data_IF_538266213970
#
_entry.id   IF_538266213970
#
_cell.length_a   1.000
_cell.length_b   1.000
_cell.length_c   1.000
_cell.angle_alpha   90.00
_cell.angle_beta   90.00
_cell.angle_gamma   90.00
#
_symmetry.space_group_name_H-M   'P 1'
#
loop_
_entity.id
_entity.type
_entity.pdbx_description
1 polymer ?
#
# COMPACT_ATOMS: atom_id res chain seq x y z
N UNK A 1 11.72 9.30 0.24
CA UNK A 1 11.82 8.24 0.25
C UNK A 1 11.12 7.53 0.68
N UNK A 2 9.94 6.88 1.08
CA UNK A 2 9.15 6.35 1.28
C UNK A 2 9.13 5.75 2.51
N UNK A 3 10.17 5.46 2.80
CA UNK A 3 10.84 4.65 4.44
C UNK A 3 11.94 5.34 5.04
N UNK A 4 12.14 5.31 6.04
CA UNK A 4 13.23 6.45 6.75
C UNK A 4 13.86 5.28 7.89
N UNK A 5 14.53 4.36 7.52
CA UNK A 5 14.83 3.20 8.96
C UNK A 5 15.68 4.59 9.67
N UNK A 6 15.74 4.16 11.25
CA UNK A 6 16.43 4.21 12.40
C UNK A 6 17.74 3.83 12.25
N UNK A 7 18.82 4.95 12.43
CA UNK A 7 20.13 5.01 12.59
C UNK A 7 20.50 3.78 14.19
N UNK A 8 20.53 2.85 14.43
CA UNK A 8 20.77 1.65 14.98
C UNK A 8 21.72 2.28 16.25
N UNK A 9 22.85 3.16 15.72
CA UNK A 9 23.67 3.74 16.68
C UNK A 9 23.36 4.81 17.66
N UNK A 10 22.07 5.58 17.27
CA UNK A 10 21.56 6.47 18.00
C UNK A 10 20.09 6.40 18.03
N UNK A 11 19.29 5.41 17.96
CA UNK A 11 18.35 5.05 18.00
C UNK A 11 17.83 4.17 20.08
N UNK A 12 18.43 5.62 21.22
CA UNK A 12 17.75 5.06 22.13
C UNK A 12 16.37 4.58 22.52
N UNK A 13 15.33 4.74 21.44
CA UNK A 13 14.23 4.46 22.10
C UNK A 13 13.79 3.70 21.71
N UNK A 14 14.12 2.47 20.47
CA UNK A 14 14.00 1.33 19.75
C UNK A 14 12.79 1.07 19.36
N UNK A 15 12.43 -0.17 17.79
CA UNK A 15 11.53 -0.46 17.16
C UNK A 15 10.16 -0.66 18.26
N UNK A 16 9.96 -1.02 19.62
CA UNK A 16 8.73 -0.93 20.13
C UNK A 16 8.56 -0.18 21.25
N UNK A 17 8.88 0.34 21.14
CA UNK A 17 8.78 1.80 22.08
C UNK A 17 8.44 3.35 21.19
N UNK A 18 8.56 3.00 20.31
CA UNK A 18 8.26 4.27 19.33
C UNK A 18 6.43 4.73 19.68
N UNK A 19 6.15 5.41 19.31
CA UNK A 19 4.56 5.63 19.32
C UNK A 19 4.36 5.54 17.87
N UNK A 20 2.76 5.78 17.56
CA UNK A 20 2.31 5.70 16.54
C UNK A 20 1.26 6.48 16.11
N UNK A 21 0.59 6.58 15.15
CA UNK A 21 -0.62 7.44 14.87
C UNK A 21 -1.90 6.45 15.43
N UNK A 22 -1.76 5.06 15.39
CA UNK A 22 -2.86 4.17 16.01
C UNK A 22 -2.64 4.57 17.37
N UNK A 23 -1.50 4.63 17.97
CA UNK A 23 -1.78 4.83 19.65
C UNK A 23 -1.85 6.33 20.09
N UNK A 24 -1.65 7.56 18.81
CA UNK A 24 -2.11 8.66 19.66
C UNK A 24 -3.29 9.05 19.50
N UNK A 25 -3.99 8.08 18.55
CA UNK A 25 -5.70 8.06 18.08
C UNK A 25 -6.00 7.49 19.83
N UNK A 26 -5.57 6.39 19.97
CA UNK A 26 -6.03 5.85 21.08
C UNK A 26 -5.87 6.44 22.32
N UNK A 27 -4.87 7.63 22.84
CA UNK A 27 -5.01 8.56 23.72
C UNK A 27 -5.92 9.78 23.88
N UNK A 28 -5.88 10.45 22.56
CA UNK A 28 -7.33 11.11 22.08
C UNK A 28 -8.49 10.94 22.84
N UNK A 29 -8.96 9.45 21.99
CA UNK A 29 -10.04 9.14 22.09
C UNK A 29 -10.84 8.55 24.00
N UNK A 30 -9.33 7.68 24.11
CA UNK A 30 -9.47 7.01 26.12
C UNK A 30 -7.64 6.81 26.38
N UNK A 31 -7.64 7.83 27.00
CA UNK A 31 -5.95 7.39 27.86
C UNK A 31 -6.23 6.69 28.61
N UNK A 32 -7.40 6.06 29.26
CA UNK A 32 -7.44 5.09 30.25
C UNK A 32 -7.20 3.33 29.47
N UNK A 33 -7.41 3.50 28.20
CA UNK A 33 -7.46 2.51 27.48
C UNK A 33 -5.73 2.60 26.46
N UNK A 34 -5.06 3.55 26.45
CA UNK A 34 -4.38 4.00 26.27
C UNK A 34 -3.18 3.08 27.09
N UNK A 35 -3.51 3.30 28.60
CA UNK A 35 -2.46 3.25 29.68
C UNK A 35 -2.49 1.71 29.73
N UNK A 36 -3.96 1.04 29.50
CA UNK A 36 -4.00 -0.53 29.79
C UNK A 36 -3.12 -0.88 28.68
N UNK A 37 -3.24 -0.99 27.53
CA UNK A 37 -2.55 -1.48 25.86
C UNK A 37 -0.85 -0.87 26.75
N UNK A 38 -0.45 -0.08 26.83
CA UNK A 38 0.84 0.35 26.35
C UNK A 38 1.50 0.66 27.91
N UNK A 39 0.98 0.78 29.04
CA UNK A 39 1.92 0.78 30.15
C UNK A 39 1.42 -0.58 31.03
N UNK A 40 0.32 -0.99 31.32
CA UNK A 40 -0.07 -2.25 31.82
C UNK A 40 0.11 -3.25 30.82
N UNK A 41 0.61 -3.32 29.56
CA UNK A 41 0.23 -4.36 28.32
C UNK A 41 -0.43 -5.36 28.04
N UNK A 42 -1.52 -4.90 28.81
CA UNK A 42 -3.57 -5.33 28.49
C UNK A 42 -3.81 -5.76 26.72
N UNK A 43 -3.23 -6.90 26.44
CA UNK A 43 -3.74 -6.98 25.15
C UNK A 43 -5.16 -7.53 24.31
N UNK A 44 -5.63 -6.84 23.63
CA UNK A 44 -7.15 -6.89 22.90
C UNK A 44 -7.26 -7.53 22.60
N UNK A 45 -8.59 -8.47 22.33
CA UNK A 45 -8.60 -9.66 21.65
C UNK A 45 -8.61 -9.43 20.02
N UNK A 46 -8.27 -10.46 19.01
CA UNK A 46 -7.61 -10.11 18.00
C UNK A 46 -8.91 -11.08 17.11
N UNK A 47 -9.54 -9.62 16.29
CA UNK A 47 -11.11 -10.19 15.50
C UNK A 47 -10.82 -10.62 14.26
N UNK A 48 -10.99 -11.46 13.09
CA UNK A 48 -11.22 -11.46 11.86
C UNK A 48 -10.82 -10.93 11.25
N UNK A 49 -11.97 -8.95 11.49
CA UNK A 49 -12.07 -8.26 10.91
C UNK A 49 -10.23 -7.70 10.21
N UNK A 50 -9.82 -8.16 11.49
CA UNK A 50 -8.10 -7.13 11.69
C UNK A 50 -7.51 -7.54 10.35
N UNK A 51 -7.45 -9.17 10.73
CA UNK A 51 -6.59 -10.09 9.55
C UNK A 51 -7.16 -9.95 8.52
N UNK A 52 -8.64 -10.30 8.08
CA UNK A 52 -9.08 -9.95 6.71
C UNK A 52 -8.41 -8.56 6.21
N UNK A 53 -8.83 -7.87 6.87
CA UNK A 53 -8.44 -6.22 6.35
C UNK A 53 -6.91 -6.89 5.90
N UNK A 54 -6.27 -7.15 6.71
CA UNK A 54 -4.36 -7.36 6.35
C UNK A 54 -4.44 -8.33 5.04
N UNK A 55 -5.26 -9.15 4.81
CA UNK A 55 -5.57 -10.18 3.73
C UNK A 55 -5.55 -9.12 2.81
N UNK A 56 -6.55 -8.80 2.47
CA UNK A 56 -7.34 -7.76 1.45
C UNK A 56 -5.65 -6.78 1.01
N UNK A 57 -5.46 -6.29 2.34
CA UNK A 57 -3.89 -5.05 1.67
C UNK A 57 -3.08 -6.23 1.45
N UNK A 58 -2.54 -7.34 1.71
CA UNK A 58 -1.39 -7.96 0.87
C UNK A 58 -1.91 -8.71 -0.76
N UNK A 59 -3.07 -9.05 -0.86
CA UNK A 59 -3.58 -9.25 -1.82
C UNK A 59 -3.67 -8.07 -3.05
N UNK A 60 -4.17 -6.82 -2.59
CA UNK A 60 -3.70 -5.77 -3.19
C UNK A 60 -2.27 -6.01 -3.52
N UNK A 61 -1.56 -5.94 -2.64
CA UNK A 61 -0.07 -5.18 -2.56
C UNK A 61 0.48 -6.60 -3.61
N UNK A 62 0.36 -7.74 -3.79
CA UNK A 62 0.57 -8.88 -4.40
C UNK A 62 0.16 -8.60 -5.97
N UNK A 63 -0.80 -8.20 -6.31
CA UNK A 63 -1.24 -8.05 -7.78
C UNK A 63 -0.52 -6.66 -7.99
N UNK A 64 -0.43 -5.50 -7.20
CA UNK A 64 0.29 -4.71 -7.65
C UNK A 64 2.01 -4.46 -8.41
N UNK A 65 2.61 -5.41 -7.11
CA UNK A 65 3.68 -6.12 -7.15
C UNK A 65 4.03 -6.66 -9.17
N UNK A 66 2.80 -7.03 -9.44
CA UNK A 66 2.93 -7.44 -11.00
C UNK A 66 2.49 -6.57 -12.11
N UNK A 67 3.00 -7.19 -13.14
CA UNK A 67 3.16 -5.88 -14.82
C UNK A 67 1.89 -6.65 -15.37
N UNK A 68 0.66 -6.31 -16.12
CA UNK A 68 0.17 -6.68 -17.64
C UNK A 68 0.96 -7.09 -18.31
N UNK A 69 2.14 -6.35 -18.35
CA UNK A 69 2.89 -6.87 -19.53
C UNK A 69 4.35 -7.68 -19.19
N UNK A 70 4.20 -8.23 -18.35
CA UNK A 70 4.85 -9.42 -18.03
C UNK A 70 4.15 -10.39 -17.29
N UNK A 71 2.92 -10.70 -16.89
CA UNK A 71 2.07 -11.99 -16.06
C UNK A 71 1.06 -12.19 -17.05
N UNK A 72 0.80 -13.09 -17.34
CA UNK A 72 -0.59 -13.89 -17.48
C UNK A 72 -1.88 -13.82 -16.98
N UNK A 73 -3.19 -13.62 -17.12
CA UNK A 73 -4.18 -13.54 -15.88
C UNK A 73 -3.98 -14.68 -15.00
N UNK A 74 -3.91 -15.91 -15.47
CA UNK A 74 -3.68 -16.95 -15.37
C UNK A 74 -2.36 -17.42 -14.86
N UNK A 75 -1.50 -16.84 -14.95
CA UNK A 75 0.15 -17.34 -14.22
C UNK A 75 0.01 -17.76 -12.84
N UNK A 76 1.00 -18.61 -12.43
CA UNK A 76 0.75 -19.35 -10.90
C UNK A 76 1.04 -18.41 -10.00
N UNK A 77 0.80 -18.65 -8.76
CA UNK A 77 1.20 -17.33 -7.33
C UNK A 77 2.37 -17.62 -7.58
N UNK A 78 3.78 -18.27 -7.99
CA UNK A 78 4.91 -17.69 -7.52
C UNK A 78 5.63 -17.44 -9.11
N UNK A 79 5.07 -16.77 -9.95
CA UNK A 79 5.24 -16.78 -10.93
C UNK A 79 6.26 -15.40 -10.97
N UNK A 80 6.52 -14.33 -9.54
CA UNK A 80 7.25 -13.28 -9.59
C UNK A 80 8.42 -13.95 -8.95
N UNK A 81 8.29 -15.23 -8.20
CA UNK A 81 9.18 -16.18 -6.97
C UNK A 81 10.99 -15.57 -7.78
N UNK A 82 11.47 -15.41 -9.11
CA UNK A 82 13.25 -15.43 -9.73
C UNK A 82 13.02 -14.05 -9.74
N UNK A 83 11.64 -13.04 -9.48
CA UNK A 83 12.39 -11.40 -9.97
C UNK A 83 11.56 -11.10 -11.06
N UNK A 84 11.13 -10.09 -11.25
CA UNK A 84 10.55 -9.23 -12.55
C UNK A 84 11.73 -9.32 -13.55
N UNK A 85 12.97 -9.28 -13.58
CA UNK A 85 13.77 -9.02 -14.59
C UNK A 85 14.07 -11.08 -15.44
N UNK A 86 13.74 -11.97 -14.70
CA UNK A 86 13.87 -13.09 -15.50
C UNK A 86 12.28 -13.24 -16.41
N UNK A 87 11.35 -12.71 -16.37
CA UNK A 87 10.48 -12.57 -17.11
C UNK A 87 10.34 -11.93 -18.61
N UNK A 88 10.12 -12.27 -19.08
CA UNK A 88 9.72 -11.93 -20.57
C UNK A 88 8.66 -10.97 -21.45
N UNK A 89 8.88 -9.69 -21.42
CA UNK A 89 7.65 -9.28 -21.95
C UNK A 89 6.60 -10.28 -22.96
N UNK A 90 5.73 -9.82 -22.35
CA UNK A 90 4.49 -10.53 -23.35
C UNK A 90 4.61 -9.09 -24.90
N UNK A 91 3.77 -9.98 -25.74
CA UNK A 91 3.92 -9.80 -27.17
C UNK A 91 2.67 -8.63 -27.14
N UNK A 92 2.44 -8.29 -28.02
CA UNK A 92 1.72 -7.18 -28.37
C UNK A 92 0.38 -7.99 -28.34
N UNK A 93 0.26 -8.86 -28.87
CA UNK A 93 -1.35 -9.81 -28.78
C UNK A 93 -1.61 -10.41 -27.75
N UNK A 94 -0.37 -10.78 -26.94
CA UNK A 94 -0.71 -11.47 -25.13
C UNK A 94 -1.18 -10.40 -24.17
N UNK A 95 -1.09 -9.39 -24.69
CA UNK A 95 -0.92 -8.02 -23.58
C UNK A 95 -2.33 -7.95 -22.96
N UNK A 96 -2.92 -7.63 -21.73
CA UNK A 96 -4.39 -8.04 -21.78
C UNK A 96 -5.19 -7.03 -22.06
N UNK A 97 -6.69 -6.96 -23.47
CA UNK A 97 -7.20 -5.61 -23.58
C UNK A 97 -7.48 -5.13 -21.97
N UNK A 98 -8.44 -6.11 -21.46
CA UNK A 98 -9.08 -5.38 -20.07
C UNK A 98 -8.07 -5.33 -18.72
N UNK A 99 -7.40 -4.63 -18.46
CA UNK A 99 -6.52 -4.52 -17.72
C UNK A 99 -7.45 -5.11 -15.71
N UNK A 100 -8.92 -4.54 -16.07
CA UNK A 100 -9.53 -4.83 -14.73
C UNK A 100 -9.75 -6.35 -14.89
N UNK A 101 -9.87 -7.03 -15.93
CA UNK A 101 -10.27 -8.21 -16.09
C UNK A 101 -8.93 -9.26 -15.80
N UNK A 102 -8.01 -8.23 -15.95
CA UNK A 102 -6.47 -9.14 -15.80
C UNK A 102 -6.56 -8.44 -14.13
N UNK A 103 -6.79 -7.80 -13.50
CA UNK A 103 -6.58 -8.02 -12.40
C UNK A 103 -7.30 -8.33 -11.37
N UNK A 104 -8.82 -8.73 -12.20
CA UNK A 104 -9.73 -9.74 -11.13
C UNK A 104 -8.98 -11.10 -11.38
N UNK A 105 -8.64 -11.84 -12.40
CA UNK A 105 -7.87 -12.77 -12.53
C UNK A 105 -6.52 -13.08 -11.25
N UNK A 106 -5.86 -11.89 -11.36
CA UNK A 106 -4.73 -11.79 -10.50
C UNK A 106 -5.24 -12.59 -9.22
N UNK A 107 -6.42 -10.98 -8.59
CA UNK A 107 -7.08 -11.39 -7.14
C UNK A 107 -7.78 -13.12 -7.05
N UNK A 108 -8.03 -13.67 -8.39
CA UNK A 108 -8.62 -14.95 -7.82
C UNK A 108 -7.65 -16.09 -8.00
N UNK A 109 -6.22 -15.65 -8.50
CA UNK A 109 -5.18 -16.18 -7.82
C UNK A 109 -4.72 -16.41 -6.81
N UNK A 110 -4.25 -15.08 -5.95
CA UNK A 110 -4.14 -14.36 -5.06
C UNK A 110 -4.80 -14.77 -3.70
N UNK A 111 -6.12 -14.37 -3.60
CA UNK A 111 -6.92 -14.42 -3.00
C UNK A 111 -6.96 -15.97 -2.24
N UNK A 112 -7.19 -16.97 -2.32
CA UNK A 112 -7.56 -18.29 -1.71
C UNK A 112 -5.91 -18.78 -0.61
N UNK A 113 -4.89 -18.70 -1.32
CA UNK A 113 -3.55 -18.63 -0.47
C UNK A 113 -3.61 -17.91 0.84
N UNK A 114 -3.60 -16.02 0.54
CA UNK A 114 -3.49 -15.28 1.93
C UNK A 114 -4.62 -15.55 2.37
N UNK A 115 -6.09 -16.15 1.96
CA UNK A 115 -6.96 -15.96 2.95
C UNK A 115 -7.00 -16.97 3.91
N UNK A 116 -6.62 -18.14 3.58
CA UNK A 116 -6.20 -19.38 4.10
C UNK A 116 -5.31 -19.47 5.02
N UNK A 117 -3.80 -18.35 4.60
CA UNK A 117 -3.02 -18.20 5.44
C UNK A 117 -3.35 -17.77 6.66
N UNK A 118 -3.99 -16.34 6.61
CA UNK A 118 -4.69 -15.35 7.67
C UNK A 118 -5.57 -15.83 7.95
N UNK A 119 -6.22 -17.22 8.20
CA UNK A 119 -7.17 -17.60 8.91
C UNK A 119 -6.68 -18.86 9.90
N UNK A 120 -5.57 -19.08 9.21
CA UNK A 120 -4.58 -19.91 9.87
C UNK A 120 -3.83 -19.27 11.09
N UNK A 121 -3.40 -18.10 10.43
CA UNK A 121 -2.59 -17.19 11.22
C UNK A 121 -3.54 -16.55 13.18
N UNK A 122 -4.85 -16.20 12.45
CA UNK A 122 -5.70 -15.85 13.50
C UNK A 122 -6.59 -17.07 14.26
N UNK A 123 -6.90 -17.99 13.60
CA UNK A 123 -6.82 -19.74 14.32
C UNK A 123 -6.06 -20.12 15.36
N UNK A 124 -4.03 -19.24 15.70
CA UNK A 124 -3.18 -19.79 16.01
C UNK A 124 -2.99 -18.99 16.87
N UNK A 125 -3.31 -17.43 17.18
CA UNK A 125 -3.36 -16.43 17.41
C UNK A 125 -3.99 -16.48 19.16
N UNK A 126 -3.05 -16.51 20.47
CA UNK A 126 -3.67 -16.71 21.61
C UNK A 126 -4.48 -15.84 22.31
N UNK A 127 -5.40 -14.67 21.42
CA UNK A 127 -5.84 -13.94 22.00
C UNK A 127 -7.39 -13.95 20.52
N UNK A 128 -7.46 -14.89 19.97
CA UNK A 128 -8.47 -15.24 19.06
C UNK A 128 -9.74 -14.90 19.60
N UNK A 129 -10.64 -14.38 18.93
CA UNK A 129 -12.21 -13.53 19.28
C UNK A 129 -12.65 -13.80 18.21
N UNK A 130 -14.06 -13.81 18.46
CA UNK A 130 -15.16 -14.37 17.51
C UNK A 130 -14.79 -14.92 16.26
N UNK A 131 -16.06 -14.90 15.71
CA UNK A 131 -15.89 -16.20 14.86
C UNK A 131 -15.85 -15.82 12.88
N UNK A 132 -14.66 -16.60 12.56
CA UNK A 132 -14.18 -16.57 11.56
C UNK A 132 -14.96 -16.14 9.95
N UNK A 133 -16.24 -17.21 10.12
CA UNK A 133 -17.10 -17.75 9.20
C UNK A 133 -18.62 -17.03 9.55
N UNK A 134 -18.45 -15.90 10.26
CA UNK A 134 -19.60 -14.57 10.28
C UNK A 134 -19.23 -13.52 9.17
N UNK A 135 -18.06 -13.71 8.73
CA UNK A 135 -17.64 -12.69 7.46
C UNK A 135 -17.67 -13.64 6.29
N UNK A 136 -18.18 -13.44 5.20
CA UNK A 136 -18.11 -13.35 3.81
C UNK A 136 -16.52 -13.07 3.27
N UNK A 137 -16.37 -14.18 2.44
CA UNK A 137 -15.02 -14.05 1.72
C UNK A 137 -15.28 -13.46 0.46
N UNK A 138 -16.34 -13.63 -0.09
CA UNK A 138 -16.50 -13.55 -1.54
C UNK A 138 -16.59 -11.75 -1.02
N UNK A 139 -17.11 -11.08 -0.33
CA UNK A 139 -17.42 -9.75 0.36
C UNK A 139 -15.59 -8.95 0.53
N UNK A 140 -14.75 -9.80 0.77
CA UNK A 140 -13.14 -9.37 1.10
C UNK A 140 -12.47 -9.51 0.03
N UNK A 141 -13.18 -10.18 -1.02
CA UNK A 141 -11.78 -10.96 -1.72
C UNK A 141 -12.60 -9.55 -3.17
N UNK A 142 -14.24 -9.30 -3.38
CA UNK A 142 -14.40 -7.89 -3.97
C UNK A 142 -14.10 -6.36 -3.60
N UNK A 143 -13.22 -6.24 -2.17
CA UNK A 143 -12.89 -5.13 -1.73
C UNK A 143 -11.32 -5.47 -2.34
N UNK A 144 -10.60 -6.11 -2.71
CA UNK A 144 -9.68 -6.21 -3.32
C UNK A 144 -9.19 -5.83 -4.58
N UNK A 145 -10.41 -6.21 -5.54
CA UNK A 145 -11.01 -5.86 -7.10
C UNK A 145 -11.43 -4.28 -6.85
N UNK A 146 -11.73 -4.09 -6.09
CA UNK A 146 -12.10 -2.58 -5.90
C UNK A 146 -11.27 -1.83 -5.62
N UNK A 147 -10.35 -2.21 -4.63
CA UNK A 147 -9.27 -1.56 -4.62
C UNK A 147 -8.03 -1.39 -5.65
N UNK A 148 -8.13 -2.29 -6.78
CA UNK A 148 -6.99 -2.36 -7.94
C UNK A 148 -8.37 -1.90 -9.50
N UNK A 149 -9.68 -1.66 -9.12
CA UNK A 149 -10.59 -0.50 -9.71
C UNK A 149 -10.16 0.91 -9.56
N UNK A 150 -9.81 1.10 -8.49
CA UNK A 150 -9.27 2.57 -8.14
C UNK A 150 -7.76 2.86 -8.12
N UNK A 151 -7.00 1.74 -8.24
CA UNK A 151 -5.54 2.18 -9.34
C UNK A 151 -5.70 2.34 -10.13
N UNK A 152 -7.09 1.59 -11.21
CA UNK A 152 -6.99 1.41 -12.78
C UNK A 152 -7.09 3.27 -12.77
N UNK A 153 -7.87 3.97 -12.11
CA UNK A 153 -8.24 5.88 -12.20
C UNK A 153 -6.83 6.13 -12.38
N UNK A 154 -5.97 5.52 -11.23
CA UNK A 154 -4.81 6.62 -11.11
C UNK A 154 -3.90 5.64 -12.56
N UNK A 155 -3.81 4.93 -12.90
CA UNK A 155 -3.20 4.60 -14.56
C UNK A 155 -3.79 5.55 -15.14
N UNK A 156 -5.26 5.50 -15.25
CA UNK A 156 -5.88 6.21 -16.30
C UNK A 156 -5.56 8.03 -16.37
N UNK A 157 -5.66 8.22 -14.97
CA UNK A 157 -4.64 9.79 -15.03
C UNK A 157 -3.10 9.46 -15.41
N UNK A 158 -2.68 9.07 -14.86
CA UNK A 158 -1.03 8.93 -15.55
C UNK A 158 -0.65 9.24 -16.77
N UNK A 159 -1.39 8.15 -17.49
CA UNK A 159 -1.85 7.71 -19.07
C UNK A 159 -1.72 8.92 -19.76
N UNK A 160 -2.69 9.84 -19.26
CA UNK A 160 -3.33 10.90 -19.90
C UNK A 160 -2.72 12.54 -19.76
N UNK A 161 -1.75 12.59 -18.11
CA UNK A 161 -1.25 13.53 -18.03
C UNK A 161 0.20 13.65 -17.51
N UNK A 162 1.07 12.44 -17.99
CA UNK A 162 2.26 12.56 -18.04
C UNK A 162 3.43 13.03 -18.70
N UNK A 163 4.20 13.22 -18.31
CA UNK A 163 4.79 14.45 -18.94
C UNK A 163 6.02 13.83 -19.79
N UNK A 164 6.64 14.15 -21.33
CA UNK A 164 7.21 13.55 -22.26
C UNK A 164 8.58 13.26 -21.62
N UNK A 165 9.18 14.27 -20.74
CA UNK A 165 10.28 14.17 -20.13
C UNK A 165 10.40 12.89 -18.71
N UNK A 166 9.37 12.35 -17.86
CA UNK A 166 8.62 11.77 -17.07
C UNK A 166 9.07 9.90 -18.05
N UNK A 167 8.07 10.47 -18.78
CA UNK A 167 8.10 9.05 -19.54
C UNK A 167 9.30 8.96 -20.20
N UNK A 168 10.18 9.47 -20.75
CA UNK A 168 11.14 9.45 -21.09
C UNK A 168 12.50 8.85 -20.47
N UNK A 169 12.39 9.37 -18.80
CA UNK A 169 13.72 9.42 -18.40
C UNK A 169 13.36 7.85 -17.78
N UNK A 170 11.68 7.38 -17.39
CA UNK A 170 11.44 6.09 -17.10
C UNK A 170 11.96 4.99 -18.00
N UNK A 171 11.48 5.28 -19.05
CA UNK A 171 12.17 4.41 -20.24
C UNK A 171 13.52 4.42 -20.58
N UNK A 172 14.30 4.90 -19.98
CA UNK A 172 15.84 5.03 -20.09
C UNK A 172 16.56 4.18 -18.69
N UNK A 173 15.20 3.71 -18.06
CA UNK A 173 15.13 3.01 -16.69
C UNK A 173 16.10 3.90 -15.41
N UNK A 174 15.09 4.94 -15.44
CA UNK A 174 16.00 6.15 -13.83
C UNK A 174 14.32 5.56 -12.82
N UNK A 175 15.31 5.39 -11.71
CA UNK A 175 14.09 4.51 -10.41
C UNK A 175 14.56 5.68 -9.68
N UNK A 176 13.53 5.21 -8.67
CA UNK A 176 13.77 6.39 -7.38
C UNK A 176 14.43 5.47 -6.42
N UNK A 177 15.46 6.16 -5.78
CA UNK A 177 16.52 5.79 -4.63
C UNK A 177 15.70 4.39 -3.69
N UNK A 178 13.75 4.29 -3.33
CA UNK A 178 13.64 3.45 -2.94
C UNK A 178 12.42 3.49 -4.25
N UNK A 179 12.46 2.07 -5.15
CA UNK A 179 11.17 1.76 -6.17
C UNK A 179 10.07 1.43 -5.48
N UNK A 180 9.03 0.80 -6.30
CA UNK A 180 7.98 0.82 -5.40
C UNK A 180 8.30 -0.95 -5.66
N UNK A 181 7.65 -1.77 -5.04
CA UNK A 181 8.19 -3.15 -5.25
C UNK A 181 7.45 -3.69 -6.25
N UNK A 182 8.47 -3.93 -7.23
CA UNK A 182 8.12 -4.47 -8.66
C UNK A 182 8.90 -5.92 -9.00
N UNK A 183 10.07 -6.04 -8.27
CA UNK A 183 10.90 -7.67 -8.64
C UNK A 183 11.99 -7.22 -9.50
N UNK A 184 12.36 -5.86 -9.88
CA UNK A 184 13.52 -5.88 -10.94
C UNK A 184 14.34 -5.11 -9.90
N UNK A 185 15.70 -5.48 -9.98
CA UNK A 185 16.97 -5.11 -9.80
C UNK A 185 18.18 -4.85 -11.34
N UNK A 186 17.70 -5.09 -12.03
CA UNK A 186 18.59 -4.66 -13.08
C UNK A 186 18.39 -3.61 -13.49
N UNK A 187 19.40 -2.74 -14.01
CA UNK A 187 19.27 -1.37 -14.29
C UNK A 187 19.84 -1.28 -15.86
N UNK A 188 19.59 -0.05 -16.75
CA UNK A 188 19.08 0.36 -17.83
C UNK A 188 17.58 0.44 -18.54
N UNK A 189 17.61 0.22 -19.65
CA UNK A 189 16.23 0.84 -20.50
C UNK A 189 14.76 -0.12 -19.50
N UNK A 190 14.07 0.02 -19.51
CA UNK A 190 12.61 -0.55 -19.32
C UNK A 190 12.67 -1.73 -19.89
N UNK A 191 12.41 -2.76 -19.89
CA UNK A 191 11.67 -3.99 -20.61
C UNK A 191 10.50 -3.79 -21.50
N UNK A 192 9.63 -3.40 -20.71
CA UNK A 192 8.63 -2.92 -20.98
C UNK A 192 8.13 -1.15 -21.96
N UNK A 193 9.30 -0.60 -22.12
CA UNK A 193 9.41 0.27 -22.89
C UNK A 193 9.14 0.51 -24.15
N UNK A 194 8.31 1.43 -25.09
CA UNK A 194 8.21 1.34 -26.22
C UNK A 194 7.59 2.74 -26.82
N UNK A 195 8.52 2.51 -28.14
CA UNK A 195 7.95 3.80 -28.84
C UNK A 195 6.69 4.78 -29.12
N UNK A 196 6.38 5.73 -29.25
CA UNK A 196 5.44 6.55 -29.26
C UNK A 196 4.72 7.21 -27.67
N UNK A 197 3.39 7.40 -28.01
CA UNK A 197 2.56 7.84 -26.73
C UNK A 197 2.71 6.83 -25.26
N UNK A 198 2.67 7.47 -24.49
CA UNK A 198 2.60 6.38 -23.38
C UNK A 198 1.40 4.93 -22.83
N UNK A 199 1.56 4.16 -23.55
CA UNK A 199 0.97 2.85 -23.63
C UNK A 199 0.28 2.59 -21.96
N UNK A 200 -0.86 2.17 -21.94
CA UNK A 200 -1.59 1.25 -20.95
C UNK A 200 -0.74 0.52 -19.67
N UNK A 201 0.59 0.01 -20.50
CA UNK A 201 1.16 -0.81 -19.59
C UNK A 201 2.66 0.07 -19.25
N UNK A 202 2.65 1.05 -19.95
CA UNK A 202 3.55 1.76 -19.01
C UNK A 202 3.30 2.95 -18.20
N UNK A 203 1.66 2.83 -18.09
CA UNK A 203 1.57 3.94 -17.46
C UNK A 203 0.97 3.17 -16.31
N UNK A 204 0.59 1.58 -16.59
CA UNK A 204 0.54 0.86 -14.94
C UNK A 204 2.00 0.84 -14.25
N UNK A 205 2.66 0.58 -14.68
CA UNK A 205 4.45 0.80 -14.30
C UNK A 205 4.70 1.69 -13.37
N UNK A 206 4.36 2.89 -14.20
CA UNK A 206 4.62 4.62 -13.60
C UNK A 206 3.41 4.50 -12.84
N UNK A 207 2.63 4.68 -12.73
CA UNK A 207 1.35 5.08 -11.79
C UNK A 207 1.34 3.96 -10.61
N UNK A 208 2.37 3.23 -10.53
CA UNK A 208 2.54 1.69 -9.54
C UNK A 208 3.18 2.42 -7.79
N UNK A 209 1.84 2.82 -6.75
CA UNK A 209 2.23 3.57 -5.81
C UNK A 209 3.94 2.85 -5.51
N UNK A 210 4.15 3.04 -4.76
CA UNK A 210 5.18 2.50 -3.49
C UNK A 210 4.01 2.09 -2.49
N UNK A 211 4.38 0.75 -1.72
CA UNK A 211 3.95 0.30 -0.42
C UNK A 211 4.42 -0.93 0.22
N UNK A 212 4.16 -1.33 1.25
CA UNK A 212 4.93 -1.98 2.06
C UNK A 212 5.22 -3.52 1.28
N UNK A 213 6.41 -4.31 0.76
CA UNK A 213 6.68 -5.22 0.20
C UNK A 213 6.13 -6.24 0.60
N UNK A 214 5.44 -7.20 0.73
CA UNK A 214 4.65 -8.17 1.06
C UNK A 214 5.71 -9.38 1.53
N UNK A 215 6.76 -9.11 1.24
CA UNK A 215 7.79 -10.40 1.37
C UNK A 215 8.84 -9.77 2.63
N UNK A 216 8.74 -8.41 2.74
CA UNK A 216 10.07 -7.65 3.46
C UNK A 216 9.53 -8.01 4.98
N UNK A 217 10.35 -8.71 5.64
CA UNK A 217 10.43 -8.52 7.42
C UNK A 217 9.39 -7.72 8.29
N UNK A 218 8.61 -8.12 8.60
CA UNK A 218 7.76 -7.25 9.57
C UNK A 218 8.51 -6.10 9.83
N UNK A 219 7.66 -4.74 9.95
CA UNK A 219 8.05 -3.53 10.82
C UNK A 219 9.48 -2.95 10.02
N UNK A 220 10.13 -3.83 8.93
CA UNK A 220 10.91 -3.08 8.24
C UNK A 220 10.92 -1.81 7.29
N UNK A 221 9.70 -1.63 7.33
CA UNK A 221 9.58 -0.32 6.13
C UNK A 221 8.64 0.88 6.71
N UNK A 222 8.88 0.99 7.65
CA UNK A 222 8.56 2.44 8.81
C UNK A 222 9.39 3.35 8.40
N UNK A 223 8.68 4.72 8.28
CA UNK A 223 9.24 6.01 7.90
C UNK A 223 9.41 6.13 9.91
N UNK A 224 11.00 6.20 9.72
CA UNK A 224 11.15 7.03 11.53
C UNK A 224 11.13 8.12 11.29
N UNK A 225 10.69 8.54 12.68
CA UNK A 225 10.99 10.46 12.98
C UNK A 225 12.86 10.15 13.09
N UNK A 226 13.43 11.60 12.92
CA UNK A 226 14.48 11.84 13.21
C UNK A 226 15.41 11.59 14.13
N UNK A 227 14.27 12.03 15.59
CA UNK A 227 15.14 11.38 17.10
C UNK A 227 14.36 10.61 17.28
N UNK A 228 13.61 9.62 16.66
CA UNK A 228 13.01 8.04 16.98
C UNK A 228 12.01 7.76 18.22
N UNK A 229 11.42 8.91 17.97
CA UNK A 229 10.33 8.78 19.10
C UNK A 229 8.87 8.41 18.22
N UNK A 230 8.68 8.34 17.21
CA UNK A 230 7.97 8.24 16.59
C UNK A 230 8.14 7.43 15.23
N UNK A 231 6.97 6.87 14.86
CA UNK A 231 7.43 5.93 13.49
C UNK A 231 5.63 5.58 12.36
N UNK A 232 5.44 5.35 11.16
CA UNK A 232 4.51 5.42 10.73
C UNK A 232 4.97 4.62 9.45
N UNK A 233 3.82 4.20 9.10
CA UNK A 233 4.05 2.98 7.68
C UNK A 233 2.77 3.42 6.79
N UNK A 234 3.00 3.60 5.41
CA UNK A 234 2.53 4.19 4.65
C UNK A 234 1.53 2.94 3.56
N UNK A 235 0.43 2.59 3.55
CA UNK A 235 -0.47 1.70 2.94
C UNK A 235 0.24 2.24 1.43
N UNK A 236 0.02 2.92 0.65
CA UNK A 236 0.08 3.57 -0.82
C UNK A 236 0.72 4.74 -0.52
N UNK A 237 1.89 4.93 -1.76
CA UNK A 237 2.55 6.45 -2.33
C UNK A 237 2.69 6.65 -3.35
N UNK A 238 1.84 7.15 -4.27
CA UNK A 238 1.76 7.49 -5.62
C UNK A 238 2.90 8.77 -5.73
N UNK A 239 3.46 8.39 -6.75
CA UNK A 239 4.33 9.56 -6.99
C UNK A 239 4.74 10.19 -9.00
N UNK A 240 3.35 9.64 -9.59
CA UNK A 240 3.64 9.91 -10.76
C UNK A 240 2.89 11.46 -11.02
N UNK A 241 3.53 11.98 -12.37
CA UNK A 241 3.02 13.43 -12.73
C UNK A 241 3.61 14.32 -11.60
N UNK A 242 5.03 14.24 -11.10
CA UNK A 242 5.79 15.44 -10.43
C UNK A 242 5.12 15.22 -9.28
N UNK A 243 3.54 14.57 -8.44
CA UNK A 243 3.13 14.50 -7.44
C UNK A 243 2.93 13.48 -6.25
N UNK A 244 3.70 13.76 -4.96
CA UNK A 244 3.54 13.14 -3.86
C UNK A 244 2.17 12.76 -3.79
N UNK A 245 0.97 11.40 -4.07
CA UNK A 245 -0.25 11.53 -2.81
C UNK A 245 0.34 10.34 -2.00
N UNK A 246 -0.71 10.37 -0.89
CA UNK A 246 -0.34 9.50 0.44
C UNK A 246 -2.16 8.75 0.64
N UNK A 247 -2.30 7.64 0.23
CA UNK A 247 -3.40 7.29 -0.01
C UNK A 247 -3.48 5.62 1.30
N UNK A 248 -4.39 5.38 2.18
CA UNK A 248 -4.49 4.70 3.17
C UNK A 248 -5.85 3.75 3.01
N UNK A 249 -5.92 2.41 2.80
CA UNK A 249 -6.53 1.05 2.44
C UNK A 249 -6.98 0.92 3.77
N UNK A 250 -8.68 1.10 3.25
CA UNK A 250 -9.59 0.31 4.40
C UNK A 250 -10.48 -0.40 3.87
N UNK A 251 -10.29 -1.93 4.29
CA UNK A 251 -11.04 -3.57 4.01
C UNK A 251 -12.14 -2.62 4.69
N UNK A 252 -13.04 -2.09 4.96
CA UNK A 252 -14.58 -1.82 5.22
C UNK A 252 -15.49 -0.74 4.56
N UNK A 253 -16.74 -0.63 4.96
CA UNK A 253 -17.51 0.26 4.65
C UNK A 253 -18.08 1.55 5.11
N UNK A 254 -16.91 2.41 5.68
CA UNK A 254 -16.48 3.53 6.19
C UNK A 254 -17.65 3.82 6.61
N UNK A 255 -18.71 3.08 7.27
CA UNK A 255 -19.48 3.56 8.24
C UNK A 255 -19.54 3.36 10.11
N UNK A 256 -18.65 2.69 10.37
CA UNK A 256 -18.10 2.44 11.60
C UNK A 256 -17.49 3.60 12.42
N UNK A 257 -17.48 3.90 14.22
CA UNK A 257 -17.37 5.30 14.85
C UNK A 257 -15.53 5.05 14.54
N UNK A 258 -15.23 4.44 14.28
CA UNK A 258 -13.59 4.87 14.09
C UNK A 258 -13.36 5.93 12.92
N UNK A 259 -14.14 5.51 11.72
CA UNK A 259 -14.11 6.59 10.70
C UNK A 259 -13.36 8.17 10.63
N UNK A 260 -13.84 8.39 11.78
CA UNK A 260 -13.66 10.06 12.17
C UNK A 260 -11.99 10.21 12.35
N UNK A 261 -10.94 9.19 13.27
CA UNK A 261 -9.63 9.28 13.22
C UNK A 261 -8.88 9.45 11.92
N UNK A 262 -9.33 8.54 11.05
CA UNK A 262 -8.80 8.63 9.54
C UNK A 262 -7.99 9.62 9.45
N UNK A 263 -8.70 10.80 9.51
CA UNK A 263 -8.35 12.18 9.44
C UNK A 263 -6.53 12.75 9.90
N UNK A 264 -7.14 12.21 11.25
CA UNK A 264 -5.66 12.94 12.13
C UNK A 264 -5.27 11.82 11.94
N UNK A 265 -4.65 10.84 11.57
CA UNK A 265 -3.94 9.56 11.19
C UNK A 265 -3.32 10.41 9.84
N UNK A 266 -4.13 10.45 9.11
CA UNK A 266 -3.63 11.30 7.36
C UNK A 266 -2.76 12.37 7.51
N UNK A 267 -3.29 13.19 8.73
CA UNK A 267 -2.45 14.20 9.02
C UNK A 267 -0.93 14.29 9.45
N UNK A 268 -0.98 12.90 10.22
CA UNK A 268 0.14 12.16 11.26
C UNK A 268 1.23 11.77 9.73
N UNK A 269 0.23 10.78 8.59
CA UNK A 269 1.49 10.82 8.07
C UNK A 269 1.93 11.91 7.13
N UNK A 270 1.24 12.78 6.73
CA UNK A 270 1.85 14.01 6.33
C UNK A 270 2.94 14.63 6.92
N UNK A 271 2.67 14.88 8.47
CA UNK A 271 3.57 15.69 9.18
C UNK A 271 5.16 14.78 8.93
N UNK A 272 4.71 13.28 9.57
CA UNK A 272 5.88 12.34 9.20
C UNK A 272 6.66 12.34 8.01
N UNK A 273 5.89 12.68 6.97
CA UNK A 273 6.30 12.55 5.66
C UNK A 273 7.12 13.99 4.97
N UNK A 274 6.68 15.54 5.65
CA UNK A 274 7.60 16.75 5.85
C UNK A 274 8.71 16.42 6.66
N UNK A 275 8.54 15.79 7.58
CA UNK A 275 9.77 15.69 8.48
C UNK A 275 10.40 14.62 7.88
N UNK A 276 10.51 14.20 7.40
CA UNK A 276 11.15 12.63 6.92
C UNK A 276 11.96 12.92 5.52
N UNK A 277 11.32 14.15 4.90
CA UNK A 277 11.57 14.53 3.09
C UNK A 277 11.75 15.73 3.07
N UNK A 278 12.17 16.81 4.25
CA UNK A 278 13.05 18.12 4.15
C UNK A 278 11.88 18.90 3.41
N UNK A 279 10.99 18.77 4.27
CA UNK A 279 9.79 19.83 4.20
C UNK A 279 8.95 19.42 3.08
N UNK A 280 8.74 18.62 2.47
CA UNK A 280 7.78 18.42 1.41
C UNK A 280 6.82 17.95 1.57
N UNK A 281 5.41 18.49 0.92
CA UNK A 281 4.21 18.10 1.77
C UNK A 281 3.62 17.61 0.38
N UNK A 282 2.92 16.08 0.77
CA UNK A 282 1.87 15.47 -0.20
C UNK A 282 0.67 16.54 -1.05
N UNK A 283 1.40 16.29 -2.02
CA UNK A 283 -0.18 16.83 -2.84
C UNK A 283 -1.75 16.97 -2.35
N UNK A 284 -1.69 15.47 -2.22
CA UNK A 284 -2.98 14.95 -1.71
C UNK A 284 -3.09 13.57 -0.52
N UNK A 285 -3.90 13.83 0.10
CA UNK A 285 -4.00 12.40 1.19
C UNK A 285 -5.53 12.06 1.08
N UNK A 286 -5.53 10.30 0.78
CA UNK A 286 -6.92 9.71 0.63
C UNK A 286 -7.11 8.48 1.23
N UNK A 287 -8.31 8.35 1.95
CA UNK A 287 -8.95 7.07 2.58
C UNK A 287 -9.78 6.41 1.56
N UNK A 288 -9.29 4.86 1.29
CA UNK A 288 -10.01 4.59 0.20
C UNK A 288 -10.67 2.94 0.72
N UNK A 289 -11.87 3.47 0.69
CA UNK A 289 -13.64 2.49 1.57
C UNK A 289 -13.83 1.49 0.72
N UNK A 290 -12.72 0.53 0.56
CA UNK A 290 -12.85 -0.44 -0.37
C UNK A 290 -14.47 -1.70 -0.38
N UNK A 291 -15.36 -1.30 0.97
CA UNK A 291 -16.09 -1.64 1.12
C UNK A 291 -17.42 -1.11 0.37
N UNK A 292 -17.51 -0.24 0.44
CA UNK A 292 -17.99 1.09 -0.50
C UNK A 292 -17.85 1.08 -1.96
N UNK A 293 -16.09 1.38 -2.49
CA UNK A 293 -15.93 1.92 -3.48
C UNK A 293 -15.85 3.28 -3.56
N UNK A 294 -15.50 3.64 -2.38
CA UNK A 294 -15.28 5.34 -2.30
C UNK A 294 -14.30 5.47 -1.70
N UNK A 295 -13.53 6.76 -2.55
CA UNK A 295 -12.37 7.77 -2.17
C UNK A 295 -12.97 8.43 -1.20
N UNK A 296 -11.79 9.34 0.12
CA UNK A 296 -12.35 10.46 0.64
C UNK A 296 -11.37 11.27 0.68
N UNK A 297 -10.91 12.23 0.01
CA UNK A 297 -9.84 13.17 -0.20
C UNK A 297 -9.67 14.47 0.73
N UNK A 298 -8.07 14.77 1.51
CA UNK A 298 -8.48 15.82 2.52
C UNK A 298 -7.17 16.52 1.68
N UNK A 299 -7.92 17.96 2.25
CA UNK A 299 -6.66 18.70 1.70
C UNK A 299 -6.07 19.55 2.91
N UNK A 300 -4.83 19.77 2.79
CA UNK A 300 -4.20 20.60 3.72
C UNK A 300 -4.87 22.18 3.92
N UNK A 301 -5.74 22.55 4.76
CA UNK A 301 -6.04 24.24 5.38
C UNK A 301 -4.60 24.31 6.10
N UNK A 302 -3.94 25.62 5.26
CA UNK A 302 -3.36 25.92 6.09
C UNK A 302 -3.75 26.82 6.85
N UNK A 303 -4.36 26.54 7.87
CA UNK A 303 -4.53 27.43 9.13
C UNK A 303 -3.96 28.54 8.68
N UNK A 304 -4.40 29.64 8.29
CA UNK A 304 -3.16 31.01 8.40
C UNK A 304 -3.43 31.43 9.76
N UNK A 305 -1.97 31.27 10.46
CA UNK A 305 -1.95 31.96 12.05
C UNK A 305 -1.55 33.95 11.36
#
# INVERSE_FOLDING_TARGET
>A
MPVRSADPETDEVGRFNRLSASQANTWEDCPRLWFYQNKMRLKFPQTPPLFLGRAVEECVCRVLMESPGLVFPNAPLDVMKNGADNLLPLFDDEVPNDFLEWCESRVNTHWPKIRDEMHEEWSKDARKSGNWHDYDMDVYRDMCVTALRMHMDEVMDCKNTISESELTEWREGKRFSIPAPDGRVKEGSHPLARAGECSLVEAWEIARPWFVDPDAPQFSLNAVHPEHWFQGEYDLVYRHGGRIRIMDLKASRGGGDRSGNYVEQLRIYAMLWSITHEGQIPAALEVWYLGVGVRKKYQFQMQKK
#
